data_IF_354012118578
#
_entry.id   IF_354012118578
#
_cell.length_a   1.000
_cell.length_b   1.000
_cell.length_c   1.000
_cell.angle_alpha   90.00
_cell.angle_beta   90.00
_cell.angle_gamma   90.00
#
_symmetry.space_group_name_H-M   'P 1'
#
loop_
_entity.id
_entity.type
_entity.pdbx_description
1 polymer ?
#
# COMPACT_ATOMS: atom_id res chain seq x y z
N UNK A 1 -15.91 13.74 -3.42
CA UNK A 1 -14.57 13.40 -4.09
C UNK A 1 -13.47 14.06 -3.75
N UNK A 2 -13.82 15.14 -3.23
CA UNK A 2 -12.57 16.15 -2.81
C UNK A 2 -12.74 16.01 -1.53
N UNK A 3 -11.31 15.66 -1.01
CA UNK A 3 -10.91 15.70 0.27
C UNK A 3 -10.82 17.18 1.05
N UNK A 4 -11.41 17.65 2.29
CA UNK A 4 -12.15 18.81 2.64
C UNK A 4 -11.13 19.87 2.80
N UNK A 5 -9.65 19.23 3.23
CA UNK A 5 -8.67 19.78 3.56
C UNK A 5 -7.18 19.50 2.86
N UNK A 6 -6.57 20.76 2.50
CA UNK A 6 -4.81 19.91 2.60
C UNK A 6 -3.59 18.88 2.98
N UNK A 7 -4.42 19.14 4.35
CA UNK A 7 -4.16 17.88 5.69
C UNK A 7 -4.46 16.71 5.18
N UNK A 8 -5.58 16.64 4.73
CA UNK A 8 -6.14 15.39 4.50
C UNK A 8 -5.46 14.98 2.89
N UNK A 9 -5.34 15.56 1.98
CA UNK A 9 -4.60 14.95 0.87
C UNK A 9 -3.24 14.47 1.50
N UNK A 10 -2.61 14.88 2.54
CA UNK A 10 -1.68 14.56 2.62
C UNK A 10 -1.30 13.16 3.49
N UNK A 11 -2.21 13.62 4.35
CA UNK A 11 -2.87 11.81 5.32
C UNK A 11 -2.73 10.88 4.29
N UNK A 12 -3.59 10.90 3.42
CA UNK A 12 -3.55 10.19 1.90
C UNK A 12 -2.52 9.44 1.69
N UNK A 13 -1.36 9.87 1.93
CA UNK A 13 -0.06 9.21 1.26
C UNK A 13 1.01 9.39 1.80
N UNK A 14 0.57 9.76 3.60
CA UNK A 14 1.26 9.24 4.60
C UNK A 14 2.27 7.86 4.77
N UNK A 15 1.65 6.90 4.44
CA UNK A 15 2.36 5.43 3.86
C UNK A 15 2.84 4.90 2.82
N UNK A 16 2.59 5.91 1.49
CA UNK A 16 3.69 5.56 0.26
C UNK A 16 4.15 6.74 -0.04
N UNK A 17 4.69 7.90 0.55
CA UNK A 17 5.15 8.95 0.06
C UNK A 17 6.61 8.44 0.42
N UNK A 18 6.86 7.54 1.54
CA UNK A 18 8.15 7.13 2.01
C UNK A 18 9.06 6.36 0.98
N UNK A 19 8.57 5.28 -0.02
CA UNK A 19 9.17 4.73 -0.91
C UNK A 19 9.55 5.82 -2.19
N UNK A 20 8.72 6.75 -2.55
CA UNK A 20 9.19 7.49 -3.45
C UNK A 20 10.70 8.57 -2.84
N UNK A 21 10.67 8.57 -1.48
CA UNK A 21 11.67 9.93 -1.00
C UNK A 21 12.77 8.88 -1.15
N UNK A 22 12.80 8.01 -0.57
CA UNK A 22 13.82 6.74 -0.49
C UNK A 22 14.84 6.61 -1.32
N UNK A 23 13.54 6.05 -2.49
CA UNK A 23 14.01 5.52 -4.02
C UNK A 23 14.13 4.41 -4.24
N UNK A 24 12.82 3.44 -3.44
CA UNK A 24 13.12 2.38 -2.87
C UNK A 24 11.85 1.25 -3.70
N UNK A 25 11.60 0.31 -4.11
CA UNK A 25 10.70 -0.15 -4.74
C UNK A 25 9.74 -0.78 -3.61
N UNK A 26 8.28 -0.51 -4.29
CA UNK A 26 7.52 -0.68 -3.10
C UNK A 26 6.13 -1.05 -3.88
N UNK A 27 5.20 -1.78 -3.35
CA UNK A 27 4.26 -2.42 -4.22
C UNK A 27 3.04 -2.77 -3.29
N UNK A 28 1.88 -2.31 -3.86
CA UNK A 28 0.39 -2.61 -2.74
C UNK A 28 -0.27 -3.98 -3.39
N UNK A 29 -0.95 -4.64 -2.12
CA UNK A 29 -1.66 -6.27 -2.76
C UNK A 29 -3.03 -5.62 -2.26
N UNK A 30 -3.94 -6.27 -2.57
CA UNK A 30 -5.12 -6.92 -2.14
C UNK A 30 -4.84 -7.66 -0.44
N UNK A 31 -5.36 -7.20 0.61
CA UNK A 31 -5.14 -8.17 1.69
C UNK A 31 -6.46 -8.41 2.77
N UNK A 32 -7.75 -8.64 1.88
CA UNK A 32 -9.13 -8.68 2.19
C UNK A 32 -9.95 -7.49 2.27
N UNK A 33 -10.83 -7.63 3.32
CA UNK A 33 -11.96 -6.19 3.32
C UNK A 33 -12.12 -6.05 4.73
N UNK A 34 -12.17 -4.78 5.52
CA UNK A 34 -12.42 -4.45 7.32
C UNK A 34 -14.46 -3.88 6.67
N UNK A 35 -15.08 -4.62 8.00
CA UNK A 35 -16.20 -3.88 8.09
C UNK A 35 -16.20 -2.80 8.68
N UNK A 36 -16.69 -1.58 8.32
CA UNK A 36 -16.24 0.11 8.84
C UNK A 36 -18.17 0.68 7.96
N UNK A 37 -18.59 1.12 9.31
CA UNK A 37 -19.95 1.14 9.53
C UNK A 37 -21.24 0.85 8.61
N UNK A 38 -21.09 -0.55 8.84
CA UNK A 38 -22.02 -1.56 7.84
C UNK A 38 -21.72 -2.06 6.33
N UNK A 39 -20.37 -1.34 6.00
CA UNK A 39 -19.55 -1.32 4.49
C UNK A 39 -18.59 -2.64 4.60
N UNK A 40 -18.68 -3.19 3.84
CA UNK A 40 -17.55 -3.73 3.47
C UNK A 40 -16.93 -3.28 2.60
N UNK A 41 -15.54 -2.53 3.46
CA UNK A 41 -14.13 -1.71 2.17
C UNK A 41 -12.96 -2.87 1.98
N UNK A 42 -12.00 -2.52 1.12
CA UNK A 42 -11.16 -3.25 0.35
C UNK A 42 -9.90 -2.28 1.30
N UNK A 43 -9.04 -3.92 2.03
CA UNK A 43 -7.87 -3.64 2.27
C UNK A 43 -6.56 -3.62 1.67
N UNK A 44 -5.98 -2.72 1.46
CA UNK A 44 -4.18 -3.22 0.67
C UNK A 44 -3.42 -3.43 1.94
N UNK A 45 -2.10 -3.86 1.52
CA UNK A 45 -1.13 -4.12 2.36
C UNK A 45 0.20 -3.60 1.28
N UNK A 46 0.65 -2.56 2.33
CA UNK A 46 1.92 -2.19 0.93
C UNK A 46 3.59 -3.05 1.35
N UNK A 47 4.28 -3.41 0.82
CA UNK A 47 5.28 -4.18 1.01
C UNK A 47 6.69 -3.40 0.22
N UNK A 48 7.24 -2.63 1.30
CA UNK A 48 8.90 -2.25 0.62
C UNK A 48 10.00 -2.81 0.46
N UNK A 49 11.00 -3.08 -0.27
CA UNK A 49 12.31 -3.57 -0.13
C UNK A 49 13.43 -3.02 -0.32
N UNK A 50 14.41 -3.32 -0.01
CA UNK A 50 15.40 -2.17 -0.51
C UNK A 50 15.69 -2.08 -2.28
N UNK A 51 16.64 -1.64 -2.20
CA UNK A 51 16.88 -0.88 -3.71
C UNK A 51 17.31 -2.22 -4.42
N UNK A 52 17.03 -2.06 -5.74
CA UNK A 52 17.01 -3.71 -6.30
C UNK A 52 16.89 -4.67 -6.16
N UNK A 53 15.80 -4.59 -5.11
CA UNK A 53 15.56 -5.98 -4.73
C UNK A 53 14.18 -6.40 -5.38
N UNK A 54 13.31 -5.77 -6.37
CA UNK A 54 12.09 -6.39 -7.10
C UNK A 54 11.38 -7.76 -6.87
N UNK A 55 12.46 -8.32 -7.27
CA UNK A 55 12.11 -10.15 -7.25
C UNK A 55 12.36 -10.52 -5.73
N UNK A 56 12.12 -10.00 -4.52
CA UNK A 56 11.83 -10.18 -3.19
C UNK A 56 11.03 -9.96 -3.34
N UNK A 57 10.27 -8.99 -3.56
CA UNK A 57 8.66 -7.88 -3.36
C UNK A 57 7.87 -9.04 -4.40
N UNK A 58 7.83 -9.08 -5.32
CA UNK A 58 7.10 -10.27 -6.33
C UNK A 58 6.96 -11.57 -6.05
N UNK A 59 8.04 -12.23 -5.56
CA UNK A 59 8.20 -13.61 -4.48
C UNK A 59 7.58 -13.41 -3.03
N UNK A 60 7.35 -12.29 -2.49
CA UNK A 60 6.56 -12.43 -1.44
C UNK A 60 5.48 -11.68 -1.75
N UNK A 61 4.99 -11.15 -2.58
CA UNK A 61 3.43 -10.69 -3.50
C UNK A 61 2.72 -11.81 -3.40
N UNK A 62 3.11 -12.72 -4.67
CA UNK A 62 3.01 -14.27 -5.16
C UNK A 62 2.33 -15.28 -3.68
N UNK A 63 3.67 -15.15 -2.96
CA UNK A 63 3.40 -15.76 -1.40
C UNK A 63 1.89 -15.54 -0.88
N UNK A 64 2.23 -14.66 -0.39
CA UNK A 64 1.27 -13.59 0.02
C UNK A 64 -0.62 -13.90 -0.38
N UNK A 65 -0.35 -13.82 -2.13
CA UNK A 65 -1.76 -13.81 -2.29
C UNK A 65 -2.04 -15.31 -2.77
N UNK A 66 -1.30 -16.52 -2.85
CA UNK A 66 -1.20 -17.81 -2.51
C UNK A 66 -1.19 -18.75 -3.80
N UNK A 67 -0.31 -17.59 -5.08
CA UNK A 67 -0.04 -17.65 -6.43
C UNK A 67 1.52 -18.94 -6.37
#
# INVERSE_FOLDING_TARGET
GEKKSPLENYLADIFTVSANIVGIPAVSLPSGFAEIDGKSLPLGIQLMSADGQEDVLFKIGKSFLGE
#
